data_IF_177593458781
#
_entry.id   IF_177593458781
#
_cell.length_a   1.000
_cell.length_b   1.000
_cell.length_c   1.000
_cell.angle_alpha   90.00
_cell.angle_beta   90.00
_cell.angle_gamma   90.00
#
_symmetry.space_group_name_H-M   'P 1'
#
loop_
_entity.id
_entity.type
_entity.pdbx_description
1 polymer ?
#
# COMPACT_ATOMS: atom_id res chain seq x y z
N UNK A 1 -55.01 6.90 -21.46
CA UNK A 1 -53.91 5.84 -21.54
C UNK A 1 -52.67 5.93 -20.71
N UNK A 2 -52.16 6.99 -20.12
CA UNK A 2 -51.01 7.30 -18.91
C UNK A 2 -51.21 7.29 -17.76
N UNK A 3 -52.34 6.74 -17.23
CA UNK A 3 -52.20 6.48 -15.60
C UNK A 3 -52.34 5.19 -15.12
N UNK A 4 -51.66 4.13 -15.92
CA UNK A 4 -51.82 2.48 -15.22
C UNK A 4 -50.41 2.30 -15.16
N UNK A 5 -49.14 2.98 -15.39
CA UNK A 5 -48.42 2.80 -15.47
C UNK A 5 -47.15 3.19 -14.34
N UNK A 6 -47.84 3.93 -13.07
CA UNK A 6 -47.49 4.83 -11.97
C UNK A 6 -47.36 3.96 -10.88
N UNK A 7 -48.12 3.66 -10.98
CA UNK A 7 -48.54 2.30 -9.79
C UNK A 7 -47.69 1.10 -9.84
N UNK A 8 -47.61 0.63 -10.48
CA UNK A 8 -46.53 -0.56 -10.91
C UNK A 8 -45.08 -0.30 -10.65
N UNK A 9 -44.53 1.21 -11.06
CA UNK A 9 -43.15 1.09 -10.62
C UNK A 9 -42.55 2.17 -9.61
N UNK A 10 -43.80 2.00 -8.45
CA UNK A 10 -43.41 2.35 -7.47
C UNK A 10 -43.87 1.47 -6.12
N UNK A 11 -44.12 0.24 -6.57
CA UNK A 11 -44.67 -0.90 -5.92
C UNK A 11 -43.42 -1.96 -6.11
N UNK A 12 -42.46 -1.88 -7.14
CA UNK A 12 -41.30 -2.65 -7.55
C UNK A 12 -40.27 -1.76 -6.87
N UNK A 13 -39.75 -0.70 -5.97
CA UNK A 13 -38.66 -0.53 -5.88
C UNK A 13 -38.89 -0.13 -4.00
N UNK A 14 -40.22 -0.84 -3.77
CA UNK A 14 -40.73 -1.18 -2.08
C UNK A 14 -39.97 -2.59 -1.96
N UNK A 15 -39.59 -3.21 -2.72
CA UNK A 15 -39.35 -4.62 -2.32
C UNK A 15 -37.93 -5.13 -2.06
N UNK A 16 -37.50 -4.00 -2.70
CA UNK A 16 -35.29 -4.51 -3.01
C UNK A 16 -35.19 -3.37 -1.66
N UNK A 17 -35.63 -2.86 -0.44
CA UNK A 17 -35.47 -1.93 0.48
C UNK A 17 -35.93 -2.61 1.60
N UNK A 18 -36.09 -4.05 2.47
CA UNK A 18 -35.65 -4.33 3.49
C UNK A 18 -35.46 -6.00 3.27
N UNK A 19 -34.44 -6.75 2.72
CA UNK A 19 -34.08 -7.57 3.45
C UNK A 19 -33.28 -7.89 4.40
N UNK A 20 -34.37 -7.47 5.71
CA UNK A 20 -33.97 -7.57 6.81
C UNK A 20 -33.08 -9.28 7.40
N UNK A 21 -32.24 -9.29 7.71
CA UNK A 21 -31.54 -10.27 8.28
C UNK A 21 -32.19 -11.42 8.62
N UNK A 22 -32.91 -12.58 7.81
CA UNK A 22 -33.82 -13.62 8.81
C UNK A 22 -32.96 -13.89 9.54
N UNK A 23 -33.96 -13.57 10.82
CA UNK A 23 -32.97 -14.43 12.30
C UNK A 23 -33.27 -15.98 11.74
N UNK A 24 -31.66 -16.35 11.82
CA UNK A 24 -31.52 -17.69 11.64
C UNK A 24 -31.82 -18.52 12.83
N UNK A 25 -31.85 -19.46 12.74
CA UNK A 25 -32.34 -20.54 14.18
C UNK A 25 -31.22 -20.29 15.32
N UNK A 26 -32.37 -19.95 16.19
CA UNK A 26 -31.26 -19.86 17.51
C UNK A 26 -30.84 -21.28 18.51
N UNK A 27 -31.38 -22.47 17.26
CA UNK A 27 -30.96 -24.16 18.10
C UNK A 27 -29.17 -24.31 17.10
N UNK A 28 -28.86 -25.26 18.12
CA UNK A 28 -27.77 -25.70 18.36
C UNK A 28 -27.82 -27.17 17.04
N UNK A 29 -27.07 -26.83 16.05
CA UNK A 29 -27.10 -28.16 14.89
C UNK A 29 -26.15 -29.26 14.63
N UNK A 30 -26.28 -30.20 14.49
CA UNK A 30 -25.22 -31.16 14.18
C UNK A 30 -24.56 -31.45 13.00
N UNK A 31 -23.36 -30.77 12.86
CA UNK A 31 -22.45 -30.94 11.63
C UNK A 31 -20.94 -31.37 11.87
N UNK A 32 -20.71 -31.79 10.27
CA UNK A 32 -19.30 -32.76 10.30
C UNK A 32 -18.82 -31.60 9.34
N UNK A 33 -17.22 -31.47 9.74
CA UNK A 33 -16.47 -30.37 9.14
C UNK A 33 -15.60 -31.54 7.95
N UNK A 34 -15.41 -31.49 6.86
CA UNK A 34 -14.39 -32.04 6.13
C UNK A 34 -13.28 -31.63 5.50
N UNK A 35 -12.67 -30.39 5.51
CA UNK A 35 -11.67 -29.27 5.25
C UNK A 35 -11.42 -28.32 5.86
N UNK A 36 -10.24 -28.00 5.42
CA UNK A 36 -9.74 -27.01 6.02
C UNK A 36 -9.08 -25.42 5.14
N UNK A 37 -9.77 -24.36 4.94
CA UNK A 37 -9.66 -23.52 3.58
C UNK A 37 -9.50 -21.83 4.77
N UNK A 38 -7.48 -21.89 4.34
CA UNK A 38 -7.06 -20.94 5.25
C UNK A 38 -7.81 -19.61 5.15
N UNK A 39 -8.34 -18.57 6.23
CA UNK A 39 -8.15 -18.43 7.28
C UNK A 39 -9.45 -19.19 7.85
N UNK A 40 -10.40 -19.78 7.35
CA UNK A 40 -11.62 -20.28 7.48
C UNK A 40 -11.85 -22.08 7.99
N UNK A 41 -13.09 -22.42 8.55
CA UNK A 41 -13.43 -23.46 8.64
C UNK A 41 -14.63 -23.99 7.79
N UNK A 42 -14.60 -25.04 6.87
CA UNK A 42 -15.79 -25.18 5.80
C UNK A 42 -16.06 -26.47 6.05
N UNK A 43 -17.65 -26.43 5.81
CA UNK A 43 -18.62 -27.25 5.72
C UNK A 43 -18.84 -28.06 4.55
N UNK A 44 -18.88 -29.47 4.15
CA UNK A 44 -18.31 -30.32 3.07
C UNK A 44 -19.78 -30.23 2.42
N UNK A 45 -20.63 -30.00 2.48
CA UNK A 45 -22.47 -30.13 1.57
C UNK A 45 -22.68 -28.46 0.99
N UNK A 46 -22.11 -27.26 1.99
CA UNK A 46 -23.15 -26.30 1.78
C UNK A 46 -22.21 -25.63 1.05
N UNK A 47 -20.78 -25.05 0.97
CA UNK A 47 -20.11 -24.42 0.86
C UNK A 47 -19.77 -22.94 1.91
N UNK A 48 -20.65 -23.43 3.25
CA UNK A 48 -20.54 -22.75 4.09
C UNK A 48 -18.71 -22.78 5.04
N UNK A 49 -18.32 -21.06 5.09
CA UNK A 49 -17.24 -21.01 5.76
C UNK A 49 -17.75 -20.51 7.45
N UNK A 50 -17.31 -21.15 8.19
CA UNK A 50 -17.91 -20.84 9.72
C UNK A 50 -16.79 -19.93 10.57
N UNK A 51 -17.05 -18.54 11.11
CA UNK A 51 -16.34 -17.96 11.61
C UNK A 51 -16.53 -17.58 13.39
N UNK A 52 -15.56 -18.64 14.27
CA UNK A 52 -15.95 -18.65 15.62
C UNK A 52 -15.96 -17.21 15.84
N UNK A 53 -17.11 -16.78 16.73
CA UNK A 53 -18.17 -15.54 17.33
C UNK A 53 -17.26 -14.77 18.14
N UNK A 54 -16.60 -13.45 18.19
CA UNK A 54 -16.15 -12.91 19.58
C UNK A 54 -14.63 -13.00 19.15
N UNK A 55 -13.80 -14.03 18.38
CA UNK A 55 -12.74 -13.71 18.67
C UNK A 55 -12.07 -13.54 16.88
N UNK A 56 -10.69 -12.91 17.08
CA UNK A 56 -9.69 -12.67 16.11
C UNK A 56 -8.75 -13.85 16.02
N UNK A 57 -8.93 -15.07 15.01
CA UNK A 57 -7.78 -15.45 14.81
C UNK A 57 -6.84 -14.84 13.79
N UNK A 58 -6.08 -14.45 14.11
CA UNK A 58 -4.61 -13.53 13.22
C UNK A 58 -4.81 -14.01 12.40
N UNK A 59 -4.56 -13.60 10.92
CA UNK A 59 -4.89 -13.94 9.51
C UNK A 59 -3.65 -14.86 8.85
N UNK A 60 -3.75 -15.53 9.04
CA UNK A 60 -2.49 -16.48 8.63
C UNK A 60 -1.80 -16.37 7.14
N UNK A 61 -2.12 -15.21 6.59
CA UNK A 61 -1.65 -15.02 4.98
C UNK A 61 -1.42 -13.13 5.43
N UNK A 62 -1.88 -12.44 6.62
CA UNK A 62 -1.12 -11.82 6.65
C UNK A 62 0.51 -11.45 6.86
N UNK A 63 1.30 -10.93 6.40
CA UNK A 63 2.72 -10.86 6.19
C UNK A 63 3.36 -10.49 7.81
N UNK A 64 2.59 -10.11 8.88
CA UNK A 64 3.08 -9.89 9.94
C UNK A 64 3.35 -11.25 10.76
N UNK A 65 4.32 -11.66 10.88
CA UNK A 65 5.34 -13.09 11.25
C UNK A 65 4.24 -13.40 12.35
N UNK A 66 4.46 -12.52 13.05
CA UNK A 66 4.39 -12.78 15.18
C UNK A 66 2.58 -13.52 14.88
N UNK A 67 2.02 -13.38 13.42
CA UNK A 67 0.93 -13.99 13.90
C UNK A 67 0.81 -15.29 13.24
N UNK A 68 2.23 -16.17 12.53
CA UNK A 68 2.72 -17.68 12.40
C UNK A 68 2.85 -18.53 12.77
N UNK A 69 3.29 -18.16 14.28
CA UNK A 69 4.03 -19.00 15.16
C UNK A 69 3.48 -19.93 15.63
N UNK A 70 2.20 -19.98 15.85
CA UNK A 70 1.09 -21.29 16.30
C UNK A 70 0.53 -21.58 15.09
N UNK A 71 0.52 -21.05 13.75
CA UNK A 71 -0.33 -21.79 12.77
C UNK A 71 -0.12 -22.99 12.90
N UNK A 72 0.70 -23.45 12.67
CA UNK A 72 1.10 -25.33 12.35
C UNK A 72 0.82 -25.95 13.91
N UNK A 73 0.40 -25.22 14.68
CA UNK A 73 0.09 -25.92 15.89
C UNK A 73 -1.53 -25.98 15.88
N UNK A 74 -2.01 -24.78 15.45
CA UNK A 74 -3.41 -24.57 15.37
C UNK A 74 -3.79 -25.57 14.14
N UNK A 75 -3.38 -25.24 13.33
CA UNK A 75 -3.77 -26.34 11.72
C UNK A 75 -3.84 -28.07 12.29
N UNK A 76 -2.64 -28.26 12.74
CA UNK A 76 -3.02 -29.05 13.85
C UNK A 76 -3.77 -29.85 14.43
N UNK A 77 -4.39 -28.86 15.65
CA UNK A 77 -5.38 -29.03 16.13
C UNK A 77 -6.83 -28.95 15.24
N UNK A 78 -6.78 -28.24 14.55
CA UNK A 78 -7.84 -27.81 13.69
C UNK A 78 -7.90 -29.56 12.70
N UNK A 79 -7.14 -30.35 12.24
CA UNK A 79 -7.05 -31.51 11.62
C UNK A 79 -7.14 -32.53 12.08
N UNK A 80 -6.80 -32.66 13.76
CA UNK A 80 -6.70 -33.74 14.54
C UNK A 80 -7.94 -33.86 15.22
N UNK A 81 -8.72 -32.56 15.74
CA UNK A 81 -9.81 -32.41 16.79
C UNK A 81 -11.11 -31.99 16.05
N UNK A 82 -10.76 -31.41 14.90
CA UNK A 82 -12.24 -31.05 14.08
C UNK A 82 -12.82 -31.86 12.84
N UNK A 83 -11.75 -31.43 12.35
CA UNK A 83 -11.77 -32.83 11.13
C UNK A 83 -12.32 -34.12 11.27
N UNK A 84 -14.11 -34.09 10.29
CA UNK A 84 -14.10 -35.33 10.22
C UNK A 84 -15.04 -35.81 11.65
N UNK A 85 -14.81 -34.64 12.85
CA UNK A 85 -15.54 -35.05 13.75
C UNK A 85 -16.89 -34.16 13.94
N UNK A 86 -18.41 -34.89 14.54
CA UNK A 86 -19.04 -34.35 14.92
C UNK A 86 -19.31 -32.76 15.81
N UNK A 87 -19.86 -31.89 15.26
CA UNK A 87 -19.44 -30.67 16.01
C UNK A 87 -20.79 -30.04 16.43
N UNK A 88 -21.05 -29.56 17.49
CA UNK A 88 -22.57 -28.78 17.73
C UNK A 88 -22.15 -27.17 17.55
N UNK A 89 -22.73 -26.74 16.16
CA UNK A 89 -22.84 -25.04 15.68
C UNK A 89 -23.91 -24.39 15.97
N UNK A 90 -24.00 -23.23 16.90
CA UNK A 90 -24.74 -22.08 16.78
C UNK A 90 -24.81 -21.08 16.22
N UNK A 91 -25.49 -20.86 14.82
CA UNK A 91 -24.90 -19.35 14.02
C UNK A 91 -25.41 -18.25 14.80
N UNK A 92 -24.76 -17.13 14.62
CA UNK A 92 -25.00 -15.28 15.41
C UNK A 92 -25.28 -14.76 14.50
N UNK A 93 -25.28 -14.62 13.35
CA UNK A 93 -25.65 -13.90 12.03
C UNK A 93 -25.20 -14.54 10.80
N UNK A 94 -26.28 -14.19 9.91
CA UNK A 94 -26.24 -14.57 8.84
C UNK A 94 -25.70 -12.73 7.80
N UNK A 95 -24.89 -13.44 6.92
CA UNK A 95 -24.67 -11.41 6.24
C UNK A 95 -24.77 -11.98 5.14
N UNK A 96 -26.21 -10.67 4.16
CA UNK A 96 -26.99 -11.47 3.05
C UNK A 96 -26.16 -10.81 2.07
N UNK A 97 -24.89 -10.96 1.68
CA UNK A 97 -24.70 -10.09 0.07
C UNK A 97 -24.08 -11.47 -0.44
N UNK A 98 -23.80 -12.51 -0.09
CA UNK A 98 -23.06 -13.74 -0.66
C UNK A 98 -23.54 -15.08 0.72
N UNK A 99 -24.28 -15.99 -0.12
CA UNK A 99 -24.42 -17.01 1.28
C UNK A 99 -23.56 -18.12 1.67
N UNK A 100 -22.25 -17.74 1.90
CA UNK A 100 -20.91 -18.67 2.09
C UNK A 100 -20.47 -17.95 3.78
N UNK A 101 -20.61 -16.80 3.91
CA UNK A 101 -20.16 -16.78 5.49
C UNK A 101 -21.26 -16.70 6.59
N UNK A 102 -21.04 -17.15 7.51
CA UNK A 102 -21.62 -17.34 8.84
C UNK A 102 -20.91 -17.26 10.12
N UNK A 103 -21.00 -16.56 10.96
CA UNK A 103 -20.42 -16.20 12.24
C UNK A 103 -21.22 -17.31 12.95
N UNK A 104 -21.21 -18.23 13.84
CA UNK A 104 -21.48 -18.44 15.37
C UNK A 104 -20.34 -19.53 16.18
N UNK A 105 -20.89 -20.12 17.44
CA UNK A 105 -20.04 -20.85 18.22
C UNK A 105 -20.14 -22.48 17.39
N UNK A 106 -18.76 -22.49 17.99
CA UNK A 106 -18.77 -24.03 17.55
C UNK A 106 -18.33 -25.00 18.81
N UNK A 107 -18.98 -25.59 19.27
CA UNK A 107 -18.86 -26.60 20.56
C UNK A 107 -18.23 -28.62 20.03
N UNK A 108 -17.95 -28.81 21.01
CA UNK A 108 -17.31 -29.90 20.54
C UNK A 108 -18.61 -31.26 21.41
N UNK A 109 -18.68 -31.85 21.03
CA UNK A 109 -19.43 -32.92 22.23
C UNK A 109 -19.43 -32.94 23.55
N UNK A 110 -18.11 -32.10 24.10
CA UNK A 110 -17.87 -31.58 25.62
C UNK A 110 -18.70 -30.32 25.36
N UNK A 111 -18.20 -29.68 27.17
CA UNK A 111 -18.57 -28.47 27.55
C UNK A 111 -17.99 -26.99 26.94
N UNK A 112 -16.87 -27.73 26.44
CA UNK A 112 -15.74 -26.56 25.81
C UNK A 112 -16.31 -26.10 24.43
N UNK A 113 -16.67 -24.59 24.27
CA UNK A 113 -15.88 -24.16 23.33
C UNK A 113 -15.01 -24.28 21.88
N UNK A 114 -14.61 -24.35 21.24
CA UNK A 114 -13.53 -23.79 20.00
C UNK A 114 -13.30 -22.50 20.55
N UNK A 115 -13.76 -21.53 20.46
CA UNK A 115 -13.16 -20.18 20.76
C UNK A 115 -12.37 -20.38 22.22
N UNK A 116 -13.13 -20.99 23.08
CA UNK A 116 -12.83 -21.16 24.65
C UNK A 116 -11.30 -21.55 24.36
N UNK A 117 -11.25 -22.49 24.03
CA UNK A 117 -9.94 -23.75 23.43
C UNK A 117 -8.71 -23.09 22.55
N UNK A 118 -9.23 -22.23 21.86
CA UNK A 118 -8.00 -21.23 21.12
C UNK A 118 -7.66 -20.06 21.94
N UNK A 119 -8.19 -19.34 22.54
CA UNK A 119 -7.72 -18.68 23.63
C UNK A 119 -7.10 -18.90 24.55
N UNK A 120 -7.65 -19.98 25.04
CA UNK A 120 -6.84 -20.37 26.43
C UNK A 120 -5.44 -21.08 26.12
N UNK A 121 -5.67 -21.45 24.33
CA UNK A 121 -3.91 -21.59 24.24
C UNK A 121 -3.32 -20.35 23.47
N UNK A 122 -3.70 -19.43 23.50
CA UNK A 122 -3.31 -18.14 22.87
C UNK A 122 -3.09 -18.35 21.68
N UNK A 123 -3.67 -18.83 20.61
CA UNK A 123 -4.08 -18.93 19.86
C UNK A 123 -5.21 -17.96 18.61
N UNK A 124 -6.01 -17.17 19.29
CA UNK A 124 -7.23 -16.42 19.22
C UNK A 124 -6.72 -15.02 19.78
N UNK A 125 -6.98 -14.30 19.76
CA UNK A 125 -7.83 -12.89 20.93
C UNK A 125 -8.94 -13.04 20.68
N UNK A 126 -9.44 -11.85 21.63
CA UNK A 126 -10.86 -11.53 21.89
C UNK A 126 -11.20 -10.76 20.72
N UNK A 127 -12.22 -9.98 20.05
CA UNK A 127 -12.47 -8.95 19.52
C UNK A 127 -12.63 -8.02 20.32
N UNK A 128 -11.90 -6.84 19.43
CA UNK A 128 -12.17 -5.22 20.14
C UNK A 128 -13.36 -4.65 20.29
N UNK A 129 -14.31 -4.98 19.18
CA UNK A 129 -15.53 -5.13 17.90
C UNK A 129 -16.54 -5.60 19.33
N UNK A 130 -16.33 -6.42 20.26
CA UNK A 130 -17.37 -7.11 20.87
C UNK A 130 -16.97 -6.50 22.24
N UNK A 131 -18.75 -5.71 22.10
CA UNK A 131 -19.18 -4.74 23.14
C UNK A 131 -18.96 -5.48 24.69
N UNK A 132 -19.49 -6.97 24.56
CA UNK A 132 -19.70 -7.65 25.51
C UNK A 132 -19.08 -9.16 25.65
N UNK A 133 -17.86 -9.52 25.83
CA UNK A 133 -17.78 -10.85 25.20
C UNK A 133 -18.04 -12.09 26.64
N UNK A 134 -18.03 -13.14 25.96
CA UNK A 134 -18.95 -14.16 26.91
C UNK A 134 -17.71 -14.08 28.15
N UNK A 135 -17.90 -14.44 29.36
CA UNK A 135 -16.93 -14.74 30.65
C UNK A 135 -16.39 -15.83 30.05
N UNK A 136 -16.45 -16.99 29.86
CA UNK A 136 -15.62 -17.82 29.66
C UNK A 136 -14.85 -17.41 28.87
N UNK A 137 -14.70 -16.40 27.62
CA UNK A 137 -13.78 -16.25 26.71
C UNK A 137 -12.53 -15.13 27.33
N UNK A 138 -13.00 -14.33 28.41
CA UNK A 138 -12.46 -13.63 28.31
C UNK A 138 -11.59 -14.29 30.16
N UNK A 139 -12.10 -15.08 30.33
CA UNK A 139 -11.00 -15.89 31.54
C UNK A 139 -10.08 -16.93 30.58
N UNK A 140 -10.70 -17.21 29.77
CA UNK A 140 -9.90 -18.11 28.88
C UNK A 140 -8.49 -17.48 28.48
N UNK A 141 -8.72 -16.37 27.89
CA UNK A 141 -7.59 -15.13 27.14
C UNK A 141 -6.56 -14.84 28.43
N UNK A 142 -7.19 -14.57 29.59
CA UNK A 142 -6.47 -14.15 31.01
C UNK A 142 -6.07 -15.68 31.38
N UNK A 143 -6.22 -16.70 31.49
CA UNK A 143 -5.02 -17.55 31.51
C UNK A 143 -4.25 -18.03 30.68
N UNK A 144 -4.04 -17.95 28.90
CA UNK A 144 -3.31 -17.55 28.28
C UNK A 144 -2.09 -16.45 28.40
N UNK A 145 -2.76 -15.36 28.94
CA UNK A 145 -1.74 -14.51 29.46
C UNK A 145 -0.79 -14.60 30.13
N UNK A 146 -1.61 -15.04 31.36
CA UNK A 146 -0.58 -15.63 32.66
C UNK A 146 0.10 -16.52 32.47
N UNK A 147 -0.39 -17.49 31.55
CA UNK A 147 0.76 -18.60 31.52
C UNK A 147 1.28 -18.76 30.37
N UNK A 148 1.84 -17.28 29.85
CA UNK A 148 2.44 -16.95 28.55
C UNK A 148 2.28 -17.90 27.30
N UNK A 149 1.24 -18.39 27.16
CA UNK A 149 0.81 -19.29 26.17
C UNK A 149 0.30 -18.52 24.61
N UNK A 150 1.19 -19.06 23.76
CA UNK A 150 0.54 -18.49 22.15
C UNK A 150 1.44 -17.22 22.07
N UNK A 151 0.22 -16.60 21.29
CA UNK A 151 0.84 -15.14 20.79
C UNK A 151 1.53 -14.73 22.61
N UNK A 152 1.26 -14.92 23.83
CA UNK A 152 1.36 -14.14 25.08
C UNK A 152 2.94 -14.72 25.71
N UNK A 153 3.43 -15.60 25.03
CA UNK A 153 5.16 -16.30 25.23
C UNK A 153 5.48 -16.86 24.55
N UNK A 154 5.67 -18.42 23.88
CA UNK A 154 6.16 -18.95 23.28
C UNK A 154 6.51 -18.33 22.00
N UNK A 155 5.76 -17.51 20.81
CA UNK A 155 5.92 -16.47 20.36
C UNK A 155 7.03 -15.12 20.25
N UNK A 156 6.89 -15.00 21.42
CA UNK A 156 8.10 -13.66 21.54
C UNK A 156 9.64 -14.43 21.81
N UNK A 157 9.28 -15.51 22.22
CA UNK A 157 10.76 -16.58 22.12
C UNK A 157 11.52 -16.63 20.87
N UNK A 158 10.57 -17.40 19.60
CA UNK A 158 10.52 -17.73 18.71
C UNK A 158 11.23 -16.71 17.88
N UNK A 159 10.32 -15.38 17.91
CA UNK A 159 10.97 -13.71 16.99
C UNK A 159 12.71 -13.60 17.04
N UNK A 160 12.57 -13.92 19.14
CA UNK A 160 13.87 -13.38 19.03
C UNK A 160 15.56 -14.48 18.35
N UNK A 161 15.15 -16.18 18.81
CA UNK A 161 15.28 -16.81 18.19
C UNK A 161 15.89 -16.81 16.46
N UNK A 162 15.16 -16.62 15.82
CA UNK A 162 15.05 -16.50 14.27
C UNK A 162 15.50 -15.06 13.89
N UNK A 163 15.63 -13.97 14.41
CA UNK A 163 16.32 -13.24 14.35
C UNK A 163 17.53 -13.30 14.84
N UNK A 164 17.76 -13.79 15.81
CA UNK A 164 19.43 -14.17 16.33
C UNK A 164 20.36 -15.21 14.93
N UNK A 165 19.31 -16.13 14.61
CA UNK A 165 19.55 -17.24 13.32
C UNK A 165 20.07 -15.95 12.23
N UNK A 166 18.92 -14.89 12.14
CA UNK A 166 19.42 -13.99 10.81
C UNK A 166 20.38 -12.90 10.94
N UNK A 167 21.23 -12.81 11.95
CA UNK A 167 21.62 -11.88 13.02
C UNK A 167 22.99 -12.62 12.74
N UNK A 168 22.74 -14.38 12.77
CA UNK A 168 24.24 -14.98 12.83
C UNK A 168 24.44 -15.16 10.91
N UNK A 169 23.01 -15.52 10.26
CA UNK A 169 24.00 -15.31 8.69
C UNK A 169 24.46 -13.95 8.06
N UNK A 170 23.86 -12.89 8.91
CA UNK A 170 24.30 -11.29 8.70
C UNK A 170 25.73 -11.23 8.78
N UNK A 171 26.38 -11.76 10.19
CA UNK A 171 27.51 -12.01 10.87
C UNK A 171 28.41 -12.70 9.76
N UNK A 172 27.95 -13.69 9.61
CA UNK A 172 28.70 -14.41 8.33
C UNK A 172 28.74 -13.80 6.89
N UNK A 173 27.28 -12.69 6.08
CA UNK A 173 27.65 -12.11 5.26
C UNK A 173 28.31 -11.03 5.13
N UNK A 174 28.31 -10.02 6.44
CA UNK A 174 29.18 -8.96 6.28
C UNK A 174 30.45 -9.24 6.51
N UNK A 175 31.03 -10.67 6.43
CA UNK A 175 32.55 -10.73 6.79
C UNK A 175 33.13 -10.39 7.75
N UNK A 176 34.14 -10.79 8.00
CA UNK A 176 35.25 -10.56 9.08
C UNK A 176 35.40 -9.03 9.25
N UNK A 177 35.26 -8.56 8.22
CA UNK A 177 35.66 -6.72 8.06
C UNK A 177 34.75 -5.85 8.23
N UNK A 178 33.40 -6.17 7.98
CA UNK A 178 32.11 -5.08 8.03
C UNK A 178 31.66 -5.36 9.27
N UNK A 179 32.07 -5.82 11.26
CA UNK A 179 31.15 -6.16 11.91
C UNK A 179 31.12 -4.72 12.74
N UNK A 180 31.92 -3.75 12.25
CA UNK A 180 31.91 -2.43 13.20
C UNK A 180 30.65 -1.57 12.51
N UNK A 181 29.87 -1.74 11.34
CA UNK A 181 28.32 -1.60 11.11
C UNK A 181 27.08 -2.02 11.61
N UNK A 182 27.39 -3.09 12.30
CA UNK A 182 26.34 -3.39 13.17
C UNK A 182 26.21 -2.90 14.30
N UNK A 183 26.92 -2.39 14.79
CA UNK A 183 27.07 -1.92 16.17
C UNK A 183 25.49 -0.41 16.08
N UNK A 184 25.48 0.07 17.40
CA UNK A 184 24.24 1.01 17.69
C UNK A 184 25.12 2.36 16.62
N UNK A 185 26.11 2.61 16.92
CA UNK A 185 26.91 3.70 15.97
C UNK A 185 28.01 2.98 15.19
N UNK A 186 28.12 3.44 14.01
CA UNK A 186 29.13 3.41 13.13
C UNK A 186 29.63 4.32 12.23
N UNK A 187 30.46 4.21 11.68
CA UNK A 187 30.92 5.64 10.66
C UNK A 187 31.54 4.97 9.73
N UNK A 188 31.30 5.64 8.43
CA UNK A 188 31.68 5.32 7.14
C UNK A 188 32.64 6.95 6.40
N UNK A 189 33.05 6.63 5.07
CA UNK A 189 33.27 7.36 4.39
C UNK A 189 32.23 7.25 3.20
N UNK A 190 31.93 8.27 2.65
CA UNK A 190 30.59 8.08 1.07
C UNK A 190 31.23 7.76 0.56
N UNK A 191 31.21 7.19 -0.61
CA UNK A 191 31.83 6.90 -1.88
C UNK A 191 30.97 7.30 -2.77
N UNK A 192 29.36 7.21 -2.79
CA UNK A 192 28.87 7.35 -4.17
C UNK A 192 27.34 7.28 -3.63
N UNK A 193 26.60 8.76 -4.29
CA UNK A 193 24.75 8.16 -3.79
C UNK A 193 24.53 7.51 -5.12
N UNK A 194 23.57 6.84 -4.80
CA UNK A 194 22.96 5.84 -5.24
C UNK A 194 21.49 6.55 -5.66
N UNK A 195 20.68 6.53 -4.86
CA UNK A 195 19.45 7.42 -4.97
C UNK A 195 19.13 8.36 -3.84
N UNK A 196 17.91 9.29 -3.64
CA UNK A 196 17.92 10.25 -2.95
C UNK A 196 17.48 9.60 -1.84
N UNK A 197 17.44 8.40 -1.55
CA UNK A 197 17.28 8.00 -0.08
C UNK A 197 18.97 7.06 0.39
N UNK A 198 19.54 6.71 -0.65
CA UNK A 198 20.29 5.60 -0.74
C UNK A 198 21.88 5.75 -1.02
N UNK A 199 22.83 5.87 -0.32
CA UNK A 199 24.15 5.60 0.25
C UNK A 199 24.79 4.76 -0.12
N UNK A 200 26.16 5.38 -0.75
CA UNK A 200 27.30 3.73 -0.63
C UNK A 200 28.21 4.18 0.01
N UNK A 201 29.08 3.64 0.69
CA UNK A 201 30.30 3.92 1.63
C UNK A 201 30.95 3.41 1.00
N UNK A 202 32.73 3.89 1.49
CA UNK A 202 34.03 3.32 0.84
C UNK A 202 34.43 1.87 0.42
N UNK A 203 33.08 1.34 1.70
CA UNK A 203 33.55 -0.33 2.16
C UNK A 203 32.26 -1.43 1.49
N UNK A 204 31.91 -0.84 0.40
CA UNK A 204 31.24 -1.37 -0.73
C UNK A 204 29.59 -1.25 0.46
N UNK A 205 29.39 -0.54 1.73
CA UNK A 205 27.90 -1.18 2.61
C UNK A 205 27.04 0.03 1.50
N UNK A 206 25.82 -0.50 1.39
CA UNK A 206 24.96 0.65 1.21
C UNK A 206 24.27 0.70 2.89
N UNK A 207 23.65 2.28 2.58
CA UNK A 207 22.64 2.72 3.42
C UNK A 207 21.55 3.33 3.41
N UNK A 208 20.69 3.05 3.63
CA UNK A 208 19.21 3.70 3.19
C UNK A 208 19.32 4.63 4.46
N UNK A 209 18.86 5.76 4.40
CA UNK A 209 18.09 6.70 5.35
C UNK A 209 16.70 6.21 5.67
N UNK A 210 16.88 6.52 6.81
CA UNK A 210 15.84 6.20 7.78
C UNK A 210 14.65 7.41 7.48
N UNK A 211 13.13 7.12 7.52
CA UNK A 211 12.21 7.54 8.00
C UNK A 211 11.91 8.98 6.99
N UNK A 212 12.64 8.35 5.62
CA UNK A 212 12.43 9.10 4.19
C UNK A 212 11.59 8.76 3.60
N UNK A 213 10.35 9.35 3.27
CA UNK A 213 8.94 9.39 2.20
C UNK A 213 9.82 9.94 0.83
N UNK A 214 10.10 9.36 -0.78
CA UNK A 214 10.79 9.75 -1.65
C UNK A 214 9.47 9.60 -2.90
N UNK A 215 8.76 10.58 -3.60
CA UNK A 215 7.52 10.02 -4.42
C UNK A 215 8.85 9.14 -5.73
N UNK A 216 8.00 8.08 -6.25
CA UNK A 216 8.67 7.44 -7.19
C UNK A 216 8.39 8.46 -8.43
N UNK A 217 9.20 8.23 -9.42
CA UNK A 217 9.33 9.08 -10.53
C UNK A 217 8.31 8.57 -11.13
N UNK A 218 6.75 9.20 -11.45
CA UNK A 218 5.78 8.97 -12.63
C UNK A 218 5.85 10.22 -13.13
N UNK A 219 6.37 11.64 -12.87
CA UNK A 219 6.15 12.57 -13.66
C UNK A 219 7.60 13.50 -14.52
N UNK A 220 7.94 14.26 -14.52
CA UNK A 220 9.05 14.70 -15.06
C UNK A 220 9.58 16.38 -13.63
N UNK A 221 8.50 16.28 -12.72
CA UNK A 221 8.33 17.28 -11.67
C UNK A 221 8.82 16.23 -10.12
N UNK A 222 8.41 14.98 -10.69
CA UNK A 222 9.21 14.49 -9.31
C UNK A 222 10.53 13.77 -9.72
N UNK A 223 10.60 13.38 -10.91
CA UNK A 223 12.77 13.60 -11.53
C UNK A 223 13.27 14.35 -10.72
N UNK A 224 12.63 15.64 -11.32
CA UNK A 224 13.79 17.19 -10.99
C UNK A 224 13.70 17.06 -9.84
N UNK A 225 12.66 16.75 -8.35
CA UNK A 225 12.97 16.80 -7.05
C UNK A 225 13.77 15.84 -6.58
N UNK A 226 13.80 14.49 -6.99
CA UNK A 226 14.79 13.44 -6.77
C UNK A 226 16.12 13.78 -6.84
N UNK A 227 16.34 14.53 -8.62
CA UNK A 227 18.10 15.02 -8.76
C UNK A 227 18.27 16.12 -8.11
N UNK A 228 17.27 17.34 -7.53
CA UNK A 228 17.75 18.01 -6.40
C UNK A 228 18.22 17.58 -5.46
N UNK A 229 17.58 16.22 -4.97
CA UNK A 229 18.01 15.57 -3.44
C UNK A 229 19.34 15.03 -3.32
N UNK A 230 19.34 14.39 -4.57
CA UNK A 230 20.83 13.87 -4.86
C UNK A 230 22.16 14.53 -4.88
N UNK A 231 21.96 15.91 -5.47
CA UNK A 231 22.64 16.95 -5.70
C UNK A 231 23.08 17.46 -4.80
N UNK A 232 22.16 17.78 -3.12
CA UNK A 232 22.15 17.90 -2.03
C UNK A 232 22.85 16.91 -1.56
N UNK A 233 22.44 15.59 -1.38
CA UNK A 233 23.24 14.55 -0.68
C UNK A 233 24.54 14.60 -1.25
N UNK A 234 25.79 14.82 -2.49
CA UNK A 234 26.30 14.87 -2.87
C UNK A 234 27.16 16.04 -2.53
N UNK A 235 26.59 17.55 -2.33
CA UNK A 235 27.54 18.41 -2.03
C UNK A 235 27.56 18.15 -0.58
N UNK A 236 26.17 17.31 0.43
CA UNK A 236 26.81 17.59 1.64
C UNK A 236 27.85 16.38 2.12
N UNK A 237 27.39 15.55 1.25
CA UNK A 237 28.21 13.84 1.83
C UNK A 237 29.01 13.20 0.99
N UNK A 238 29.11 13.57 -0.30
CA UNK A 238 30.33 13.35 -1.25
C UNK A 238 31.54 13.25 -0.71
N UNK A 239 32.18 12.14 -0.54
CA UNK A 239 33.53 11.90 0.18
C UNK A 239 33.70 12.34 1.31
N UNK A 240 32.81 12.66 2.44
CA UNK A 240 32.98 13.05 3.56
C UNK A 240 32.75 11.61 4.77
N UNK A 241 32.91 11.70 5.85
CA UNK A 241 32.94 11.15 6.59
C UNK A 241 31.82 11.43 7.84
N UNK A 242 30.41 10.23 7.66
CA UNK A 242 29.30 10.15 8.52
C UNK A 242 29.33 9.35 9.77
N UNK A 243 28.86 9.70 10.72
CA UNK A 243 27.98 8.73 11.75
C UNK A 243 26.94 8.27 11.62
N UNK A 244 27.04 7.40 11.95
CA UNK A 244 25.52 6.32 11.35
C UNK A 244 24.86 5.65 12.17
N UNK A 245 23.89 5.86 12.66
CA UNK A 245 23.02 5.25 14.21
C UNK A 245 21.65 4.54 13.56
N UNK A 246 21.74 3.50 14.45
CA UNK A 246 20.67 2.67 13.92
C UNK A 246 19.35 2.73 14.95
N UNK A 247 18.17 2.27 14.22
CA UNK A 247 17.65 2.71 15.30
C UNK A 247 16.59 0.66 15.23
N UNK A 248 15.36 0.28 15.68
CA UNK A 248 14.85 -0.90 16.08
C UNK A 248 14.88 -1.86 14.27
N UNK A 249 15.26 -0.42 13.60
CA UNK A 249 15.21 -1.53 11.86
C UNK A 249 16.42 -1.69 11.61
N UNK A 250 16.84 -2.64 11.42
CA UNK A 250 18.17 -3.19 10.99
C UNK A 250 18.63 -3.43 9.29
N UNK A 251 17.40 -3.33 8.78
CA UNK A 251 17.78 -4.14 7.58
C UNK A 251 16.61 -3.56 6.59
N UNK A 252 16.84 -3.88 5.15
CA UNK A 252 15.66 -3.95 4.06
C UNK A 252 15.03 -5.42 4.37
N UNK A 253 14.25 -5.82 3.32
CA UNK A 253 13.84 -6.76 2.90
C UNK A 253 14.71 -8.25 2.28
N UNK A 254 15.12 -7.05 1.93
CA UNK A 254 16.48 -7.91 0.69
C UNK A 254 17.69 -8.59 1.93
N UNK A 255 17.84 -7.47 3.34
CA UNK A 255 18.96 -7.73 4.04
C UNK A 255 20.43 -7.64 3.48
N UNK A 256 20.19 -6.65 2.56
CA UNK A 256 21.41 -6.13 2.22
C UNK A 256 22.20 -4.94 2.34
N UNK A 257 20.73 -3.90 2.49
CA UNK A 257 20.91 -2.75 2.83
C UNK A 257 20.50 -2.36 4.34
N UNK A 258 21.42 -1.58 5.20
CA UNK A 258 21.17 -1.20 6.20
C UNK A 258 20.19 0.14 6.02
N UNK A 259 19.49 0.24 7.38
CA UNK A 259 18.57 1.20 7.65
C UNK A 259 19.29 1.92 9.03
N UNK A 260 19.44 3.86 8.51
CA UNK A 260 20.27 4.15 9.66
C UNK A 260 19.58 5.70 9.50
N UNK A 261 19.90 6.34 10.67
CA UNK A 261 19.90 8.14 10.40
C UNK A 261 21.22 8.22 10.11
N UNK A 262 21.40 9.40 9.30
CA UNK A 262 22.83 9.70 9.06
C UNK A 262 23.14 10.93 9.67
N UNK A 263 24.41 11.36 9.79
CA UNK A 263 24.67 12.60 10.81
C UNK A 263 26.15 12.61 9.95
N UNK A 264 25.74 14.08 9.79
CA UNK A 264 27.61 14.55 9.29
C UNK A 264 28.26 15.29 10.34
N UNK A 265 29.50 15.13 11.09
CA UNK A 265 29.84 15.64 12.36
C UNK A 265 30.43 16.97 11.32
N UNK A 266 30.05 18.05 12.48
CA UNK A 266 30.80 19.56 12.51
C UNK A 266 32.30 19.32 12.86
N UNK A 267 32.77 20.34 12.76
CA UNK A 267 33.82 20.94 13.57
C UNK A 267 34.13 21.32 14.93
N UNK A 268 34.95 21.37 15.60
CA UNK A 268 34.84 21.82 17.24
C UNK A 268 33.84 23.21 17.57
N UNK A 269 33.15 24.08 16.71
CA UNK A 269 32.11 25.08 16.79
C UNK A 269 31.16 24.82 16.43
N UNK A 270 30.54 23.71 15.59
CA UNK A 270 29.75 23.44 14.56
C UNK A 270 28.79 22.03 15.20
N UNK A 271 27.62 22.11 15.39
CA UNK A 271 27.03 20.69 15.81
C UNK A 271 26.79 20.15 14.79
N UNK A 272 26.39 18.71 14.95
CA UNK A 272 26.61 17.66 13.39
C UNK A 272 25.06 18.24 13.14
N UNK A 273 24.83 17.82 11.82
CA UNK A 273 23.97 18.01 11.09
C UNK A 273 23.35 16.51 10.74
N UNK A 274 22.33 16.51 11.41
CA UNK A 274 20.93 15.43 11.13
C UNK A 274 20.66 15.60 9.27
N UNK A 275 21.07 14.38 9.07
CA UNK A 275 20.94 14.87 7.46
C UNK A 275 19.41 14.58 7.65
N UNK A 276 18.80 13.31 7.40
CA UNK A 276 17.46 13.37 7.40
C UNK A 276 16.76 13.91 8.06
N UNK A 277 16.53 14.82 9.48
CA UNK A 277 16.07 16.36 9.38
C UNK A 277 16.27 17.08 8.25
N UNK A 278 17.69 17.54 7.65
CA UNK A 278 18.01 18.41 6.69
C UNK A 278 17.26 18.15 5.52
N UNK A 279 16.90 17.46 4.73
CA UNK A 279 16.08 16.99 3.98
C UNK A 279 14.63 16.97 4.07
N UNK A 280 14.09 16.87 5.39
CA UNK A 280 12.65 17.10 5.56
C UNK A 280 12.61 18.68 5.71
N UNK A 281 13.28 19.19 6.34
CA UNK A 281 13.04 20.65 6.41
C UNK A 281 13.31 21.36 5.53
N UNK A 282 13.90 21.24 4.38
CA UNK A 282 13.88 21.55 3.08
C UNK A 282 13.03 21.13 1.68
N UNK A 283 12.20 20.57 2.70
CA UNK A 283 11.52 19.66 1.30
C UNK A 283 12.00 18.92 0.26
N UNK A 284 13.15 18.50 0.60
CA UNK A 284 13.79 17.44 -0.49
C UNK A 284 13.17 16.35 0.09
N UNK A 285 12.75 15.77 0.97
CA UNK A 285 12.08 13.99 1.10
C UNK A 285 10.75 14.56 2.00
N UNK A 286 9.75 13.65 2.12
CA UNK A 286 9.27 14.07 3.04
C UNK A 286 8.96 13.13 4.34
N UNK A 287 8.50 13.12 5.29
CA UNK A 287 8.53 11.89 6.06
C UNK A 287 7.65 10.68 6.12
N UNK A 288 8.06 9.56 6.13
CA UNK A 288 7.33 8.25 5.69
C UNK A 288 6.55 8.29 7.05
N UNK A 289 5.03 8.49 7.01
CA UNK A 289 4.11 7.97 8.06
C UNK A 289 4.42 6.28 8.68
N UNK A 290 4.30 6.01 7.44
CA UNK A 290 4.79 4.26 8.05
C UNK A 290 5.60 4.10 8.82
N UNK A 291 6.03 4.56 9.33
CA UNK A 291 7.29 4.30 10.44
C UNK A 291 6.97 4.97 12.11
N UNK A 292 6.16 5.09 12.48
CA UNK A 292 5.69 6.09 13.75
C UNK A 292 6.42 5.64 14.93
N UNK A 293 7.23 4.43 15.60
CA UNK A 293 7.74 3.89 15.97
C UNK A 293 9.21 3.84 16.01
N UNK A 294 9.81 5.40 15.35
CA UNK A 294 11.38 5.44 15.30
C UNK A 294 12.12 6.36 16.24
N UNK A 295 12.67 6.46 16.55
CA UNK A 295 13.78 6.97 17.58
C UNK A 295 13.44 8.45 17.54
N UNK A 296 13.19 9.31 16.54
CA UNK A 296 13.08 10.86 16.07
C UNK A 296 12.32 11.06 15.49
N UNK A 297 10.91 10.26 15.63
CA UNK A 297 9.88 10.50 15.48
C UNK A 297 9.19 11.87 15.42
N UNK A 298 9.43 12.76 16.79
CA UNK A 298 8.73 13.73 16.99
C UNK A 298 10.02 15.16 16.45
N UNK A 299 10.89 14.43 16.47
CA UNK A 299 11.92 15.74 15.78
C UNK A 299 12.00 16.32 14.40
N UNK A 300 11.50 15.00 13.85
CA UNK A 300 11.38 14.43 12.05
C UNK A 300 9.87 15.60 11.54
N UNK A 301 8.61 15.04 12.57
CA UNK A 301 7.84 16.01 12.90
C UNK A 301 7.57 17.17 12.71
N UNK A 302 8.55 17.60 13.30
CA UNK A 302 8.29 19.32 14.05
C UNK A 302 9.18 19.73 12.92
N UNK A 303 9.85 19.33 12.16
CA UNK A 303 11.20 19.22 11.16
C UNK A 303 9.98 19.76 9.92
N UNK A 304 9.27 18.47 9.79
CA UNK A 304 8.31 18.76 8.37
C UNK A 304 7.00 19.85 8.65
N UNK A 305 6.48 20.02 9.85
CA UNK A 305 5.81 20.92 10.22
C UNK A 305 6.35 22.33 9.80
N UNK A 306 7.32 22.89 10.13
CA UNK A 306 8.23 23.91 9.83
C UNK A 306 8.39 24.09 8.66
N UNK A 307 8.59 23.22 7.55
CA UNK A 307 8.83 23.56 6.29
C UNK A 307 7.54 23.44 5.69
N UNK A 308 6.50 23.23 6.07
CA UNK A 308 5.22 23.45 5.31
C UNK A 308 4.56 24.87 5.43
N UNK A 309 5.00 25.51 6.88
CA UNK A 309 4.44 26.68 7.30
C UNK A 309 4.98 27.78 7.04
N UNK A 310 6.45 27.80 6.05
CA UNK A 310 7.04 28.62 4.89
C UNK A 310 6.02 29.09 4.45
N UNK A 311 4.98 28.40 4.02
CA UNK A 311 4.33 29.05 2.52
C UNK A 311 4.57 29.28 1.74
N UNK A 312 5.91 29.33 0.90
CA UNK A 312 7.00 29.51 -0.27
C UNK A 312 6.88 28.18 -0.41
N UNK A 313 6.68 28.44 -2.10
CA UNK A 313 7.11 27.19 -2.99
C UNK A 313 8.54 26.77 -3.00
N UNK A 314 9.12 25.53 -2.08
CA UNK A 314 10.83 25.43 -2.46
C UNK A 314 11.42 26.06 -3.16
N UNK A 315 12.67 26.65 -3.56
CA UNK A 315 13.73 27.08 -4.62
C UNK A 315 13.63 25.65 -6.11
N UNK A 316 13.69 24.53 -5.23
CA UNK A 316 13.88 23.56 -6.48
C UNK A 316 12.39 23.17 -6.77
N UNK A 317 11.21 23.38 -6.51
CA UNK A 317 9.82 23.17 -7.51
C UNK A 317 9.59 24.52 -8.31
N UNK A 318 10.08 25.39 -7.76
CA UNK A 318 10.25 27.03 -8.77
C UNK A 318 11.06 26.62 -10.05
N UNK A 319 12.47 25.94 -9.75
CA UNK A 319 13.21 25.75 -10.98
C UNK A 319 13.26 24.37 -11.49
N UNK A 320 12.58 23.78 -11.20
CA UNK A 320 12.15 22.74 -11.73
C UNK A 320 10.82 22.67 -12.91
N UNK A 321 9.81 23.71 -11.94
CA UNK A 321 8.17 23.81 -12.73
C UNK A 321 8.68 24.85 -14.06
N UNK A 322 9.58 25.60 -13.87
CA UNK A 322 9.99 26.74 -14.69
C UNK A 322 10.84 25.93 -16.12
N UNK A 323 11.79 24.80 -15.41
CA UNK A 323 12.18 24.38 -16.86
C UNK A 323 11.45 23.45 -17.88
N UNK A 324 10.57 22.69 -17.21
CA UNK A 324 9.31 22.29 -17.37
C UNK A 324 8.26 23.16 -18.61
N UNK A 325 7.88 24.39 -18.35
CA UNK A 325 7.40 24.91 -19.31
C UNK A 325 8.26 25.24 -19.72
N UNK A 326 9.63 26.00 -20.35
CA UNK A 326 10.12 26.32 -21.10
C UNK A 326 10.55 24.84 -21.93
N UNK A 327 10.81 23.75 -21.84
CA UNK A 327 10.82 23.14 -22.68
C UNK A 327 9.89 22.37 -23.13
N UNK A 328 8.30 22.49 -22.93
CA UNK A 328 7.32 22.13 -23.36
C UNK A 328 7.11 23.57 -24.71
N UNK A 329 7.91 24.75 -24.39
CA UNK A 329 7.76 26.08 -25.13
C UNK A 329 8.39 26.01 -26.10
N UNK A 330 10.02 25.38 -25.90
CA UNK A 330 10.75 24.98 -27.16
C UNK A 330 10.55 23.74 -27.79
N UNK A 331 9.62 23.13 -27.59
CA UNK A 331 9.06 21.93 -28.51
C UNK A 331 7.78 22.39 -29.22
N UNK A 332 7.35 23.31 -28.68
CA UNK A 332 6.31 24.22 -29.58
C UNK A 332 6.34 24.39 -31.11
N UNK A 333 7.75 25.01 -31.23
CA UNK A 333 7.99 25.55 -32.63
C UNK A 333 7.74 24.28 -33.69
N UNK A 334 7.74 22.75 -33.50
CA UNK A 334 7.41 22.03 -34.43
C UNK A 334 6.08 21.73 -34.60
N UNK A 335 4.90 22.56 -34.10
CA UNK A 335 3.65 22.40 -34.28
C UNK A 335 2.93 23.16 -35.62
N UNK A 336 2.56 22.53 -36.70
CA UNK A 336 2.19 23.14 -37.98
C UNK A 336 1.81 24.58 -37.36
N UNK A 337 1.94 25.72 -38.21
CA UNK A 337 0.61 26.82 -38.04
C UNK A 337 -0.53 26.37 -37.64
N UNK A 338 -1.25 26.75 -36.72
CA UNK A 338 -2.90 26.99 -36.31
C UNK A 338 -3.28 27.93 -37.64
N UNK A 339 -3.60 27.15 -38.87
CA UNK A 339 -4.39 27.99 -39.72
C UNK A 339 -5.29 28.53 -39.49
N UNK A 340 -5.73 29.88 -38.90
CA UNK A 340 -6.92 30.94 -39.27
C UNK A 340 -7.91 30.23 -39.09
N UNK A 341 -9.11 30.21 -38.75
CA UNK A 341 -10.23 29.49 -38.67
C UNK A 341 -11.45 30.56 -39.09
N UNK A 342 -11.94 29.92 -40.59
CA UNK A 342 -12.17 30.20 -41.80
C UNK A 342 -14.09 30.07 -40.79
N UNK A 343 -15.03 30.63 -40.42
CA UNK A 343 -16.11 30.39 -40.30
C UNK A 343 -17.28 30.24 -41.53
N UNK A 344 -16.77 30.29 -42.76
CA UNK A 344 -17.66 30.32 -43.85
C UNK A 344 -16.92 28.63 -44.72
N UNK A 345 -15.81 27.88 -44.24
CA UNK A 345 -14.99 26.92 -44.57
C UNK A 345 -16.11 26.24 -45.18
N UNK A 346 -15.76 26.03 -46.51
CA UNK A 346 -16.76 25.12 -47.35
C UNK A 346 -16.54 23.59 -47.34
N UNK A 347 -15.54 23.46 -46.89
CA UNK A 347 -14.99 21.80 -46.89
C UNK A 347 -14.14 21.76 -45.60
N UNK A 348 -14.39 20.55 -44.97
CA UNK A 348 -13.91 20.48 -43.37
C UNK A 348 -13.21 19.43 -43.29
N UNK A 349 -11.79 19.62 -43.22
CA UNK A 349 -10.93 18.46 -43.12
C UNK A 349 -10.52 18.44 -41.68
N UNK A 350 -10.71 17.32 -41.15
CA UNK A 350 -9.71 16.55 -39.46
C UNK A 350 -9.22 15.54 -39.46
N UNK A 351 -7.59 15.27 -38.57
CA UNK A 351 -6.96 14.55 -38.33
C UNK A 351 -7.38 13.85 -37.24
N UNK A 352 -8.06 12.62 -37.95
CA UNK A 352 -8.33 11.42 -36.44
C UNK A 352 -6.99 10.84 -36.35
N UNK A 353 -7.30 9.77 -35.34
CA UNK A 353 -6.35 8.99 -35.10
C UNK A 353 -4.92 8.48 -33.98
N UNK A 354 -4.12 7.95 -34.09
CA UNK A 354 -2.64 8.16 -33.00
C UNK A 354 -1.75 8.99 -33.98
N UNK A 355 -0.89 8.93 -33.70
CA UNK A 355 0.39 9.76 -33.86
C UNK A 355 1.21 8.76 -34.51
N UNK A 356 0.87 7.46 -34.74
CA UNK A 356 1.80 6.85 -35.21
C UNK A 356 0.82 6.56 -36.92
N UNK A 357 -0.42 6.79 -36.85
CA UNK A 357 -0.61 6.05 -37.97
C UNK A 357 -1.92 7.38 -38.13
N UNK A 358 -1.97 8.63 -38.58
CA UNK A 358 -2.66 9.85 -38.55
C UNK A 358 -3.77 9.58 -39.97
N UNK A 359 -5.10 9.74 -39.86
CA UNK A 359 -6.41 9.27 -40.83
C UNK A 359 -6.69 10.60 -41.29
N UNK A 360 -6.56 11.22 -42.35
CA UNK A 360 -6.82 12.61 -42.36
C UNK A 360 -8.52 12.51 -43.41
N UNK A 361 -9.78 13.02 -42.98
CA UNK A 361 -10.74 13.01 -43.41
C UNK A 361 -11.52 14.22 -43.87
N UNK A 362 -12.20 14.38 -44.97
CA UNK A 362 -12.91 15.36 -44.78
C UNK A 362 -14.43 15.25 -45.38
N UNK A 363 -15.32 16.54 -44.67
CA UNK A 363 -16.37 16.31 -45.04
C UNK A 363 -17.08 17.64 -45.69
N UNK A 364 -18.01 17.06 -46.23
CA UNK A 364 -18.26 18.64 -47.27
C UNK A 364 -19.95 18.79 -46.94
N UNK A 365 -20.53 19.81 -47.61
CA UNK A 365 -22.25 19.74 -47.01
C UNK A 365 -23.18 18.77 -47.19
N UNK A 366 -22.83 17.85 -47.71
CA UNK A 366 -23.96 16.87 -48.15
C UNK A 366 -23.26 15.97 -47.09
N UNK A 367 -22.45 15.73 -46.26
CA UNK A 367 -22.23 14.61 -45.30
C UNK A 367 -23.31 14.78 -44.18
N UNK A 368 -23.51 13.87 -43.42
CA UNK A 368 -24.76 14.00 -42.25
C UNK A 368 -23.91 14.12 -40.91
N UNK A 369 -22.45 14.53 -40.94
CA UNK A 369 -21.72 14.81 -39.90
C UNK A 369 -21.40 16.36 -39.76
N UNK A 370 -21.21 17.30 -41.03
CA UNK A 370 -20.62 18.40 -41.80
C UNK A 370 -20.91 19.67 -40.81
N UNK A 371 -22.34 19.58 -40.23
CA UNK A 371 -22.57 20.22 -39.46
C UNK A 371 -22.01 20.02 -37.64
N UNK A 372 -21.79 19.34 -37.64
CA UNK A 372 -21.24 18.60 -36.34
C UNK A 372 -19.70 19.28 -35.87
N UNK A 373 -18.80 19.04 -36.89
CA UNK A 373 -17.41 18.57 -36.64
C UNK A 373 -17.07 20.25 -37.10
N UNK A 374 -15.87 20.66 -36.40
CA UNK A 374 -15.14 21.59 -35.72
C UNK A 374 -13.75 21.05 -37.16
N UNK A 375 -13.43 22.23 -37.99
CA UNK A 375 -12.34 22.12 -39.35
C UNK A 375 -11.52 21.97 -38.10
N UNK A 376 -10.29 21.30 -38.57
CA UNK A 376 -8.67 21.66 -37.81
C UNK A 376 -8.33 21.93 -38.92
N UNK A 377 -8.40 21.75 -40.30
CA UNK A 377 -7.77 22.89 -41.91
C UNK A 377 -9.03 22.41 -43.18
N UNK A 378 -9.45 24.08 -43.43
CA UNK A 378 -9.99 23.92 -44.08
C UNK A 378 -9.95 24.35 -45.77
N UNK A 379 -10.54 23.77 -46.56
CA UNK A 379 -10.27 23.36 -48.25
C UNK A 379 -11.64 24.50 -48.99
N UNK A 380 -11.16 25.31 -50.27
CA UNK A 380 -12.06 25.66 -50.60
C UNK A 380 -12.88 25.07 -51.86
N UNK A 381 -12.09 23.65 -52.03
CA UNK A 381 -12.80 23.00 -52.62
C UNK A 381 -12.63 21.45 -52.85
N UNK A 382 -13.01 20.09 -52.88
CA UNK A 382 -12.86 18.66 -52.82
C UNK A 382 -11.60 18.55 -53.75
N UNK A 383 -11.05 19.33 -54.54
CA UNK A 383 -10.01 19.01 -55.67
C UNK A 383 -8.69 19.43 -54.05
N UNK A 384 -9.19 20.30 -53.97
CA UNK A 384 -8.15 21.21 -52.79
C UNK A 384 -7.67 19.93 -51.50
N UNK A 385 -8.47 19.75 -51.11
CA UNK A 385 -8.70 18.39 -49.81
C UNK A 385 -7.94 17.33 -50.04
N UNK A 386 -8.40 16.83 -51.53
CA UNK A 386 -7.64 15.35 -52.01
C UNK A 386 -5.97 15.46 -52.16
N UNK A 387 -5.73 17.19 -53.20
CA UNK A 387 -4.53 17.52 -52.81
C UNK A 387 -3.82 17.63 -51.91
N UNK A 388 -4.23 17.71 -50.88
CA UNK A 388 -3.68 17.99 -49.80
C UNK A 388 -3.51 16.61 -48.94
N UNK A 389 -3.83 15.41 -49.36
CA UNK A 389 -3.71 14.09 -48.90
C UNK A 389 -5.29 13.47 -47.63
N UNK A 390 -6.35 14.56 -48.14
CA UNK A 390 -7.74 14.18 -47.37
C UNK A 390 -8.29 13.20 -47.75
N UNK A 391 -9.17 12.23 -47.03
CA UNK A 391 -10.08 11.44 -47.58
C UNK A 391 -11.39 11.56 -47.84
N UNK A 392 -12.35 11.69 -48.79
CA UNK A 392 -13.64 12.07 -48.68
C UNK A 392 -14.55 10.67 -47.37
N UNK A 393 -15.37 11.46 -46.39
CA UNK A 393 -15.91 10.60 -45.43
C UNK A 393 -16.88 10.42 -46.60
N UNK A 394 -17.22 8.71 -46.39
CA UNK A 394 -18.60 8.52 -47.02
C UNK A 394 -20.17 8.94 -46.81
#
# INVERSE_FOLDING_TARGET
MLSKYRLLATLLILCYLSASPRLVWANWQKLELQTLINPGLYLSKERWRINPSDIVIPAMQQVDYTNQCYQKRFENFLKTKIINKPLKIKFSQEYSSQALYREGQIKFEGKYGLAEILLENGWAQLSENTEKPLKPYHDAQIRAQVNRRGLWGECDHWYNLRERQRLRGLTNYLAVENRSMLSNVSTGWVSRIISPDLIELSNGQKIKLQALGIPKQKSELQSCWQDQTVKELESLLLGKKVRLEKDQLQLTTTGRILQRYVWLEGNRWQSPLFINEHLISHNLALLDQTQLNLKYVDRLKSAALSASQENVAPDWWLNCSSQIIKSDENNAESKPPLLEFDPDCPIKGNVAGSKKNPKKTFHTPASGWYKRIEAEQCFADEAAAKSAGFEKVK
#
